data_IF_700727955154
#
_entry.id   IF_700727955154
#
_cell.length_a   1.000
_cell.length_b   1.000
_cell.length_c   1.000
_cell.angle_alpha   90.00
_cell.angle_beta   90.00
_cell.angle_gamma   90.00
#
_symmetry.space_group_name_H-M   'P 1'
#
loop_
_entity.id
_entity.type
_entity.pdbx_description
1 polymer ?
#
# COMPACT_ATOMS: atom_id res chain seq x y z
N UNK A 1 -28.22 5.30 15.65
CA UNK A 1 -27.29 5.35 16.60
C UNK A 1 -26.31 4.14 16.96
N UNK A 2 -25.31 4.15 15.89
CA UNK A 2 -24.41 3.69 16.25
C UNK A 2 -22.93 4.72 15.87
N UNK A 3 -22.46 5.36 16.90
CA UNK A 3 -21.16 6.07 16.86
C UNK A 3 -20.01 5.45 16.10
N UNK A 4 -19.47 5.68 14.49
CA UNK A 4 -18.49 5.05 14.32
C UNK A 4 -17.02 5.84 14.84
N UNK A 5 -16.60 5.11 15.98
CA UNK A 5 -15.47 5.75 16.03
C UNK A 5 -14.28 5.77 15.21
N UNK A 6 -13.90 7.02 14.69
CA UNK A 6 -12.71 7.43 14.23
C UNK A 6 -11.87 7.42 14.73
N UNK A 7 -10.80 6.17 14.81
CA UNK A 7 -9.52 5.98 15.17
C UNK A 7 -8.81 6.41 14.44
N UNK A 8 -8.43 7.92 14.48
CA UNK A 8 -6.94 8.50 14.28
C UNK A 8 -5.68 7.69 14.77
N UNK A 9 -5.00 7.51 13.89
CA UNK A 9 -3.38 6.70 13.93
C UNK A 9 -3.09 7.75 13.69
N UNK A 10 -2.44 8.61 15.12
CA UNK A 10 -1.42 10.11 15.09
C UNK A 10 0.14 9.20 15.65
N UNK A 11 0.82 8.95 14.37
CA UNK A 11 2.89 9.21 14.30
C UNK A 11 3.56 10.38 14.65
N UNK A 12 3.89 10.63 15.67
CA UNK A 12 4.85 11.99 15.46
C UNK A 12 6.53 11.53 15.94
N UNK A 13 7.45 12.76 15.48
CA UNK A 13 8.99 11.99 15.66
C UNK A 13 9.29 13.37 16.57
N UNK A 14 10.01 13.23 17.68
CA UNK A 14 10.28 14.00 18.30
C UNK A 14 11.42 14.49 17.96
N UNK A 15 12.19 15.88 17.48
CA UNK A 15 13.27 16.18 17.45
C UNK A 15 13.98 16.72 18.76
N UNK A 16 15.33 16.62 18.90
CA UNK A 16 15.77 17.42 20.23
C UNK A 16 16.50 18.71 20.46
N UNK A 17 15.89 19.79 20.60
CA UNK A 17 16.32 21.14 20.05
C UNK A 17 17.16 21.42 21.99
N UNK A 18 18.18 21.43 21.98
CA UNK A 18 19.14 21.93 22.91
C UNK A 18 19.48 23.26 22.82
N UNK A 19 18.81 24.33 23.19
CA UNK A 19 19.39 25.81 23.00
C UNK A 19 20.80 26.30 23.41
N UNK A 20 21.52 26.71 22.87
CA UNK A 20 22.57 27.87 23.64
C UNK A 20 22.71 28.92 22.76
N UNK A 21 23.08 29.84 22.99
CA UNK A 21 23.13 31.37 22.72
C UNK A 21 24.59 31.87 22.30
N UNK A 22 24.66 32.99 21.40
CA UNK A 22 25.23 34.14 21.02
C UNK A 22 27.02 34.09 21.20
N UNK A 23 27.91 34.78 21.02
CA UNK A 23 28.04 35.60 19.71
C UNK A 23 29.28 35.74 18.54
N UNK A 24 28.52 36.31 17.71
CA UNK A 24 30.45 36.52 16.40
C UNK A 24 30.88 38.07 17.46
N UNK A 25 32.03 38.49 16.62
CA UNK A 25 32.87 38.62 15.14
C UNK A 25 33.95 38.63 14.91
N UNK A 26 34.47 38.40 13.66
CA UNK A 26 35.20 39.67 12.80
C UNK A 26 36.55 38.94 11.99
N UNK A 27 36.34 38.90 10.63
CA UNK A 27 37.67 39.10 9.75
C UNK A 27 38.93 38.69 9.79
N UNK A 28 39.47 38.08 8.70
CA UNK A 28 39.82 39.31 7.14
C UNK A 28 40.37 38.04 5.97
N UNK A 29 40.24 38.52 4.75
CA UNK A 29 41.02 37.61 3.43
C UNK A 29 42.46 38.57 3.23
N UNK A 30 43.45 38.44 2.52
CA UNK A 30 43.55 38.22 1.14
C UNK A 30 44.57 37.04 1.10
N UNK A 31 44.18 36.44 -0.52
CA UNK A 31 45.08 35.79 -1.07
C UNK A 31 46.14 36.65 -2.07
N UNK A 32 47.53 36.72 -3.07
CA UNK A 32 46.65 36.28 -4.36
C UNK A 32 48.14 35.14 -5.44
N UNK A 33 47.64 34.54 -6.01
CA UNK A 33 48.61 34.59 -7.88
C UNK A 33 49.59 33.39 -7.32
N UNK A 34 50.01 32.49 -8.35
CA UNK A 34 49.28 32.08 -9.94
C UNK A 34 50.61 31.65 -10.02
N UNK A 35 50.48 31.04 -11.40
CA UNK A 35 51.89 30.22 -12.42
C UNK A 35 52.44 29.14 -12.65
N UNK A 36 52.01 28.06 -13.87
CA UNK A 36 52.38 27.75 -15.30
C UNK A 36 52.44 26.71 -15.37
N UNK A 37 52.25 26.39 -16.56
CA UNK A 37 52.20 24.93 -17.30
C UNK A 37 53.78 25.28 -18.25
N UNK A 38 54.33 24.11 -18.57
CA UNK A 38 53.86 23.41 -20.06
C UNK A 38 54.60 22.09 -20.32
N UNK A 39 53.77 21.29 -21.61
CA UNK A 39 53.69 20.25 -21.92
C UNK A 39 54.19 19.00 -23.03
N UNK A 40 54.17 17.89 -22.46
CA UNK A 40 54.39 16.83 -23.61
C UNK A 40 55.51 15.84 -24.25
N UNK A 41 56.07 15.13 -24.76
CA UNK A 41 54.71 13.88 -25.73
C UNK A 41 55.60 12.32 -25.38
N UNK A 42 54.95 11.89 -26.34
CA UNK A 42 55.23 10.53 -26.57
C UNK A 42 55.78 9.11 -25.93
N UNK A 43 55.27 7.93 -26.14
CA UNK A 43 55.19 7.05 -27.58
C UNK A 43 54.54 5.68 -27.06
N UNK A 44 53.69 5.22 -28.20
CA UNK A 44 53.11 4.11 -28.02
C UNK A 44 54.31 2.58 -28.58
N UNK A 45 54.16 1.47 -28.73
CA UNK A 45 53.53 0.47 -29.51
C UNK A 45 52.72 -0.66 -29.31
N UNK A 46 52.05 -1.21 -30.01
CA UNK A 46 52.09 -2.92 -30.12
C UNK A 46 51.14 -3.91 -29.12
N UNK A 47 50.28 -4.37 -29.85
CA UNK A 47 49.14 -5.64 -29.44
C UNK A 47 49.80 -6.18 -30.38
N UNK A 48 49.56 -7.57 -29.81
CA UNK A 48 48.32 -8.62 -30.45
C UNK A 48 47.13 -9.47 -29.93
N UNK A 49 46.41 -9.46 -30.55
CA UNK A 49 45.31 -10.98 -30.46
C UNK A 49 45.54 -11.64 -29.07
N UNK A 50 43.47 -12.01 -28.73
CA UNK A 50 42.88 -12.80 -28.45
C UNK A 50 41.60 -12.29 -28.67
N UNK A 51 40.95 -13.09 -29.28
CA UNK A 51 39.52 -12.78 -29.67
C UNK A 51 38.50 -13.96 -28.55
N UNK A 52 37.47 -13.27 -28.28
CA UNK A 52 36.65 -13.76 -27.62
C UNK A 52 34.68 -13.92 -28.10
N UNK A 53 34.65 -15.13 -27.88
CA UNK A 53 33.64 -15.75 -29.13
C UNK A 53 32.09 -14.40 -28.17
N UNK A 54 31.23 -14.50 -29.19
CA UNK A 54 29.86 -13.61 -29.01
C UNK A 54 28.95 -14.80 -27.86
N UNK A 55 28.21 -14.53 -26.57
CA UNK A 55 27.61 -14.83 -26.21
C UNK A 55 26.15 -14.52 -26.83
N UNK A 56 25.52 -16.16 -27.36
CA UNK A 56 24.81 -16.74 -27.88
C UNK A 56 23.25 -16.34 -27.20
N UNK A 57 22.33 -15.71 -27.74
CA UNK A 57 20.74 -15.51 -27.51
C UNK A 57 20.10 -17.12 -26.54
N UNK A 58 19.62 -16.99 -25.59
CA UNK A 58 18.86 -17.55 -25.00
C UNK A 58 17.62 -17.35 -24.66
N UNK A 59 16.83 -17.66 -25.67
CA UNK A 59 15.12 -17.95 -25.43
C UNK A 59 15.42 -18.92 -24.32
N UNK A 60 13.84 -18.62 -23.46
CA UNK A 60 13.03 -19.67 -22.85
C UNK A 60 12.73 -20.83 -23.26
N UNK A 61 13.82 -21.91 -22.84
CA UNK A 61 12.98 -23.08 -23.33
C UNK A 61 12.58 -23.83 -21.89
N UNK A 62 11.23 -23.77 -22.16
CA UNK A 62 10.67 -25.04 -21.18
C UNK A 62 11.23 -26.17 -21.28
N UNK A 63 11.41 -26.77 -20.11
CA UNK A 63 11.60 -28.13 -19.90
C UNK A 63 12.32 -28.55 -18.20
N UNK A 64 11.04 -28.79 -18.12
CA UNK A 64 11.29 -29.35 -16.21
C UNK A 64 10.70 -30.83 -16.47
N UNK A 65 11.38 -32.10 -17.15
CA UNK A 65 11.25 -33.50 -17.51
C UNK A 65 11.19 -33.42 -15.96
N UNK A 66 9.63 -33.76 -15.60
CA UNK A 66 9.40 -34.78 -14.31
C UNK A 66 9.11 -35.99 -14.57
N UNK A 67 10.24 -36.45 -14.22
CA UNK A 67 10.46 -38.35 -14.10
C UNK A 67 8.58 -38.58 -13.63
N UNK A 68 8.33 -39.44 -14.17
CA UNK A 68 6.73 -39.89 -14.15
C UNK A 68 6.69 -40.86 -12.74
N UNK A 69 5.93 -39.89 -11.58
CA UNK A 69 6.09 -40.84 -10.19
C UNK A 69 4.93 -41.41 -10.31
N UNK A 70 4.64 -42.34 -9.59
CA UNK A 70 3.55 -43.34 -9.92
C UNK A 70 2.23 -42.73 -9.58
N UNK A 71 1.28 -43.01 -10.64
CA UNK A 71 -0.17 -42.67 -10.62
C UNK A 71 -1.10 -42.52 -9.19
N UNK A 72 -0.54 -41.06 -8.42
CA UNK A 72 -1.65 -40.86 -7.23
C UNK A 72 -3.18 -40.78 -7.25
N UNK A 73 -4.11 -41.71 -6.55
CA UNK A 73 -5.40 -41.87 -6.47
C UNK A 73 -5.80 -40.55 -6.09
N UNK A 74 -5.19 -38.96 -6.05
CA UNK A 74 -5.54 -37.85 -5.55
C UNK A 74 -5.42 -37.00 -6.68
N UNK A 75 -6.06 -35.66 -6.40
CA UNK A 75 -6.19 -34.26 -6.56
C UNK A 75 -6.39 -33.17 -5.74
N UNK A 76 -5.60 -32.31 -6.43
CA UNK A 76 -5.45 -30.99 -5.44
C UNK A 76 -5.63 -29.57 -6.08
N UNK A 77 -6.73 -29.09 -5.33
CA UNK A 77 -7.47 -27.84 -5.81
C UNK A 77 -6.63 -26.74 -4.43
N UNK A 78 -5.60 -25.89 -5.08
CA UNK A 78 -5.10 -24.73 -4.21
C UNK A 78 -6.19 -23.25 -4.49
N UNK A 79 -7.09 -23.06 -3.92
CA UNK A 79 -7.38 -21.44 -4.00
C UNK A 79 -7.26 -20.38 -3.15
N UNK A 80 -8.05 -19.18 -3.42
CA UNK A 80 -7.48 -18.27 -2.49
C UNK A 80 -8.27 -18.16 -1.35
N UNK A 81 -7.41 -18.72 -0.46
CA UNK A 81 -7.87 -18.78 1.22
C UNK A 81 -8.34 -20.17 1.59
N UNK A 82 -8.51 -21.24 0.50
CA UNK A 82 -8.91 -22.51 0.66
C UNK A 82 -8.34 -23.98 -0.14
N UNK A 83 -8.10 -24.87 0.50
CA UNK A 83 -7.40 -26.10 -0.29
C UNK A 83 -8.40 -27.29 -0.74
N UNK A 84 -8.74 -27.70 -1.71
CA UNK A 84 -9.30 -28.72 -1.27
C UNK A 84 -8.76 -29.98 -2.06
N UNK A 85 -8.71 -31.55 -1.38
CA UNK A 85 -8.08 -32.38 -1.45
C UNK A 85 -9.45 -33.59 -1.95
N UNK A 86 -9.40 -34.31 -2.99
CA UNK A 86 -9.86 -35.19 -3.68
C UNK A 86 -9.14 -36.47 -3.40
N UNK A 87 -9.81 -37.32 -3.11
CA UNK A 87 -9.26 -39.14 -2.75
C UNK A 87 -9.91 -39.80 -3.61
N UNK A 88 -9.96 -40.20 -4.58
CA UNK A 88 -10.34 -41.85 -4.94
C UNK A 88 -10.46 -43.04 -3.77
N UNK A 89 -12.23 -43.10 -3.77
CA UNK A 89 -12.47 -44.46 -2.77
C UNK A 89 -12.83 -45.57 -3.26
N UNK A 90 -13.15 -45.50 -4.53
CA UNK A 90 -13.85 -46.54 -5.88
C UNK A 90 -12.81 -47.82 -5.46
N UNK A 91 -11.64 -47.39 -5.69
CA UNK A 91 -11.02 -49.01 -5.57
C UNK A 91 -10.34 -49.62 -3.79
N UNK A 92 -10.89 -48.82 -2.73
CA UNK A 92 -10.82 -49.16 -1.07
C UNK A 92 -11.95 -49.87 -0.76
N UNK A 93 -13.12 -49.84 -1.54
CA UNK A 93 -14.17 -50.62 -0.52
C UNK A 93 -15.10 -50.11 0.39
N UNK A 94 -15.01 -48.84 0.26
CA UNK A 94 -15.63 -47.68 1.97
C UNK A 94 -17.10 -47.66 0.83
N UNK A 95 -17.88 -48.13 2.01
CA UNK A 95 -19.27 -47.92 1.48
C UNK A 95 -20.21 -47.07 2.22
N UNK A 96 -19.25 -46.06 3.24
CA UNK A 96 -19.44 -45.65 4.50
C UNK A 96 -19.06 -44.51 5.21
N UNK A 97 -19.38 -43.28 5.22
CA UNK A 97 -18.57 -42.13 6.15
C UNK A 97 -17.98 -42.47 7.39
N UNK A 98 -18.79 -43.28 7.83
CA UNK A 98 -19.07 -44.19 9.70
C UNK A 98 -17.13 -44.47 9.41
N UNK A 99 -16.69 -45.19 8.14
CA UNK A 99 -15.44 -46.04 8.57
C UNK A 99 -14.28 -45.05 7.91
N UNK A 100 -14.41 -43.70 7.64
CA UNK A 100 -13.29 -42.86 7.33
C UNK A 100 -13.36 -41.94 8.14
N UNK A 101 -12.08 -41.58 8.98
CA UNK A 101 -11.51 -40.63 10.19
C UNK A 101 -10.52 -39.97 9.20
N UNK A 102 -10.81 -38.47 9.26
CA UNK A 102 -10.23 -37.18 8.82
C UNK A 102 -9.52 -36.43 10.01
N UNK A 103 -8.58 -36.89 10.45
CA UNK A 103 -7.42 -35.72 11.57
C UNK A 103 -7.16 -34.78 11.13
N UNK A 104 -7.11 -33.82 11.47
CA UNK A 104 -6.54 -32.46 11.09
C UNK A 104 -6.06 -31.60 12.27
N UNK A 105 -4.88 -31.25 12.28
CA UNK A 105 -3.81 -30.42 13.02
C UNK A 105 -3.86 -29.06 12.21
N UNK A 106 -3.45 -27.65 13.28
CA UNK A 106 -2.64 -26.72 12.50
C UNK A 106 -1.92 -27.07 11.24
N UNK A 107 -1.05 -27.97 11.02
CA UNK A 107 0.09 -27.98 9.94
C UNK A 107 0.08 -29.57 9.66
N UNK A 108 -1.24 -30.31 10.09
CA UNK A 108 -0.86 -31.92 9.98
C UNK A 108 -1.83 -32.03 9.28
N UNK A 109 -2.35 -33.74 8.87
CA UNK A 109 -3.52 -33.69 7.92
C UNK A 109 -3.24 -35.16 8.32
N UNK A 110 -3.83 -36.04 8.83
CA UNK A 110 -4.24 -37.58 8.71
C UNK A 110 -5.64 -38.35 8.18
N UNK A 111 -5.37 -39.06 7.88
CA UNK A 111 -6.53 -39.30 6.40
C UNK A 111 -6.91 -41.32 6.96
N UNK A 112 -7.58 -41.65 7.26
CA UNK A 112 -7.72 -43.37 7.53
C UNK A 112 -8.41 -43.70 7.44
N UNK A 113 -9.07 -44.97 6.67
CA UNK A 113 -10.52 -45.35 6.06
C UNK A 113 -10.19 -47.05 6.69
N UNK A 114 -11.50 -47.29 7.07
CA UNK A 114 -11.47 -48.88 7.76
C UNK A 114 -12.29 -49.42 6.39
N UNK A 115 -11.20 -50.86 6.17
CA UNK A 115 -11.55 -51.40 4.83
C UNK A 115 -11.32 -53.11 5.45
N UNK A 116 -12.54 -54.01 5.52
CA UNK A 116 -12.20 -54.91 5.67
C UNK A 116 -12.35 -55.49 6.62
N UNK A 117 -12.61 -54.54 7.91
CA UNK A 117 -12.15 -54.65 9.38
C UNK A 117 -10.78 -53.79 9.88
N UNK A 118 -10.35 -53.71 8.76
CA UNK A 118 -8.86 -53.11 9.45
C UNK A 118 -8.66 -51.77 8.81
N UNK A 119 -7.97 -50.55 9.99
CA UNK A 119 -7.69 -49.66 9.54
C UNK A 119 -6.48 -49.31 8.97
N UNK A 120 -6.93 -48.81 7.50
CA UNK A 120 -5.83 -48.15 6.53
C UNK A 120 -5.49 -46.85 6.72
N UNK A 121 -4.37 -46.30 6.65
CA UNK A 121 -3.87 -44.93 5.54
C UNK A 121 -3.84 -45.25 4.79
N UNK A 122 -4.43 -43.77 4.65
CA UNK A 122 -5.08 -42.99 3.33
C UNK A 122 -3.96 -41.99 2.90
N UNK A 123 -3.82 -40.85 3.81
CA UNK A 123 -2.76 -40.22 3.26
C UNK A 123 -2.46 -39.08 5.13
N UNK A 124 -0.93 -39.06 5.16
CA UNK A 124 -0.07 -38.89 6.00
C UNK A 124 0.73 -37.88 5.89
N UNK A 125 0.54 -36.62 6.17
CA UNK A 125 0.61 -35.75 5.85
C UNK A 125 1.25 -35.01 7.13
N UNK A 126 2.72 -34.48 7.80
CA UNK A 126 3.33 -34.65 9.19
C UNK A 126 3.49 -32.89 8.70
N UNK A 127 3.69 -32.33 7.57
CA UNK A 127 3.80 -31.14 8.10
C UNK A 127 3.75 -30.20 6.04
N UNK A 128 1.99 -29.64 6.69
CA UNK A 128 1.69 -28.78 5.43
C UNK A 128 2.29 -27.25 4.96
N UNK A 129 2.14 -26.55 3.84
CA UNK A 129 3.32 -26.01 3.66
C UNK A 129 2.35 -24.13 4.29
N UNK A 130 0.65 -24.38 4.36
CA UNK A 130 0.24 -23.39 4.58
C UNK A 130 -0.18 -23.80 6.24
N UNK A 131 -0.62 -22.97 7.48
CA UNK A 131 -1.42 -23.07 7.97
C UNK A 131 -2.92 -23.43 7.94
N UNK A 132 -3.43 -24.06 8.78
CA UNK A 132 -4.98 -24.98 8.23
C UNK A 132 -5.67 -24.17 9.40
N UNK A 133 -6.86 -23.52 9.27
CA UNK A 133 -8.16 -23.72 10.81
C UNK A 133 -8.66 -25.43 10.51
N UNK A 134 -8.04 -26.15 11.91
CA UNK A 134 -8.50 -27.42 11.78
C UNK A 134 -10.30 -27.48 11.99
N UNK A 135 -10.50 -26.28 12.99
CA UNK A 135 -12.00 -26.11 13.39
C UNK A 135 -12.73 -25.61 12.03
N UNK A 136 -12.46 -25.10 11.21
CA UNK A 136 -13.31 -24.80 9.73
C UNK A 136 -12.72 -25.81 8.60
N UNK A 137 -12.43 -26.64 8.73
CA UNK A 137 -11.71 -27.85 7.80
C UNK A 137 -13.40 -28.69 7.90
N UNK A 138 -13.86 -28.89 6.45
CA UNK A 138 -15.04 -29.95 6.35
C UNK A 138 -14.34 -31.19 5.36
N UNK A 139 -15.20 -32.14 5.92
CA UNK A 139 -14.77 -32.97 4.79
C UNK A 139 -16.53 -33.94 4.38
N UNK A 140 -16.45 -34.40 3.09
CA UNK A 140 -17.32 -35.41 2.94
C UNK A 140 -17.35 -36.19 1.60
N UNK A 141 -17.99 -37.29 1.70
CA UNK A 141 -17.89 -38.24 0.61
C UNK A 141 -18.96 -37.84 -0.76
N UNK A 142 -18.15 -37.63 -1.82
CA UNK A 142 -19.14 -37.20 -3.07
C UNK A 142 -19.34 -38.06 -3.93
N UNK A 143 -20.23 -39.23 -4.55
CA UNK A 143 -19.67 -40.37 -4.88
C UNK A 143 -18.89 -41.29 -4.64
N UNK A 144 -17.85 -41.43 -5.61
CA UNK A 144 -16.70 -42.06 -4.98
C UNK A 144 -14.97 -41.42 -4.67
N UNK A 145 -15.55 -40.51 -4.17
CA UNK A 145 -14.57 -39.36 -3.82
C UNK A 145 -14.40 -38.93 -2.21
N UNK A 146 -13.42 -38.98 -1.42
CA UNK A 146 -13.24 -38.53 -0.26
C UNK A 146 -13.06 -36.88 -0.36
N UNK A 147 -13.90 -35.77 -0.44
CA UNK A 147 -13.45 -34.36 -0.86
C UNK A 147 -13.22 -33.74 1.21
N UNK A 148 -11.77 -33.62 0.75
CA UNK A 148 -11.14 -32.77 2.41
C UNK A 148 -11.15 -31.35 1.97
N UNK A 149 -12.15 -30.41 2.36
CA UNK A 149 -11.97 -28.69 2.13
C UNK A 149 -11.14 -28.01 3.45
N UNK A 150 -10.11 -27.72 3.11
CA UNK A 150 -8.79 -27.47 4.39
C UNK A 150 -9.02 -25.59 4.51
N UNK A 151 -9.67 -24.77 4.91
CA UNK A 151 -9.64 -23.45 4.96
C UNK A 151 -8.41 -22.83 5.48
N UNK A 152 -7.42 -22.32 4.95
CA UNK A 152 -6.26 -21.87 5.04
C UNK A 152 -6.08 -20.67 6.90
N UNK A 153 -5.10 -20.33 7.18
CA UNK A 153 -5.37 -19.82 8.08
C UNK A 153 -5.00 -18.59 7.31
N UNK A 154 -5.67 -17.61 6.91
CA UNK A 154 -5.56 -16.15 6.58
C UNK A 154 -3.79 -15.80 7.33
N UNK A 155 -2.56 -15.57 6.72
CA UNK A 155 -1.67 -15.72 7.36
C UNK A 155 -1.86 -14.13 7.25
N UNK A 156 -2.03 -13.92 9.06
CA UNK A 156 -1.73 -12.70 10.11
C UNK A 156 -0.14 -12.25 8.85
N UNK A 157 -0.51 -11.05 8.47
CA UNK A 157 0.87 -10.69 7.74
C UNK A 157 2.01 -10.65 8.65
N UNK A 158 2.33 -11.70 9.40
CA UNK A 158 3.77 -11.77 10.58
C UNK A 158 4.50 -10.77 9.93
N UNK A 159 4.52 -9.36 10.41
CA UNK A 159 5.28 -8.36 10.46
C UNK A 159 6.30 -9.12 11.47
N UNK A 160 7.65 -8.89 10.81
CA UNK A 160 8.58 -8.78 11.75
C UNK A 160 8.04 -7.74 13.01
N UNK A 161 8.33 -8.32 14.01
CA UNK A 161 7.69 -7.25 15.38
C UNK A 161 9.13 -6.18 15.15
N UNK A 162 9.73 -5.86 15.09
CA UNK A 162 10.93 -5.03 15.00
C UNK A 162 11.39 -3.94 14.05
N UNK A 163 11.11 -2.68 14.67
CA UNK A 163 11.87 -1.93 13.79
C UNK A 163 10.85 -1.17 12.91
N UNK A 164 9.98 -0.01 13.34
CA UNK A 164 9.54 0.88 12.20
C UNK A 164 10.46 1.75 11.61
N UNK A 165 11.64 1.14 11.22
CA UNK A 165 12.47 1.23 10.05
C UNK A 165 12.50 1.57 9.19
N UNK A 166 12.90 2.79 8.20
CA UNK A 166 12.14 2.87 7.08
C UNK A 166 12.23 1.51 5.96
N UNK A 167 12.88 0.61 5.89
CA UNK A 167 13.18 -0.22 5.07
C UNK A 167 12.16 -0.91 5.20
N UNK A 168 11.80 -1.13 6.62
CA UNK A 168 10.49 -2.69 6.89
C UNK A 168 9.69 -1.80 7.00
N UNK A 169 9.51 -0.76 6.88
CA UNK A 169 7.89 0.27 6.55
C UNK A 169 7.51 0.23 5.29
N UNK A 170 8.71 0.74 4.25
CA UNK A 170 8.59 0.39 2.98
C UNK A 170 7.91 -0.65 2.67
N UNK A 171 8.61 -1.77 2.71
CA UNK A 171 8.57 -3.16 2.26
C UNK A 171 7.47 -3.42 2.57
N UNK A 172 6.76 -3.49 4.04
CA UNK A 172 5.62 -4.08 4.14
C UNK A 172 4.90 -3.59 4.21
N UNK A 173 4.12 -1.73 3.67
CA UNK A 173 3.49 -1.35 3.87
C UNK A 173 2.81 -1.57 2.49
N UNK A 174 3.22 -1.89 1.20
CA UNK A 174 3.23 -2.49 -0.22
C UNK A 174 2.15 -3.49 -0.30
N UNK A 175 2.39 -4.13 0.68
CA UNK A 175 1.28 -5.51 0.90
C UNK A 175 -0.12 -5.30 1.51
N UNK A 176 -0.09 -4.18 2.58
CA UNK A 176 -1.28 -3.80 3.00
C UNK A 176 -1.98 -2.31 2.35
N UNK A 177 -1.42 -1.98 1.13
CA UNK A 177 -2.10 -0.96 0.20
C UNK A 177 -3.09 -1.82 -0.78
N UNK A 178 -2.26 -2.75 -1.18
CA UNK A 178 -2.59 -3.50 -1.93
C UNK A 178 -2.52 -3.08 -3.81
N UNK A 179 -1.76 -1.83 -3.69
CA UNK A 179 -1.72 -1.54 -5.00
C UNK A 179 -2.73 -0.01 -4.84
N UNK A 180 -3.29 0.62 -3.71
CA UNK A 180 -4.45 1.11 -3.85
C UNK A 180 -2.99 3.08 -3.51
N UNK A 181 -3.48 3.72 -4.29
CA UNK A 181 -2.92 4.79 -4.40
C UNK A 181 -2.73 5.51 -3.22
N UNK A 182 -1.76 6.63 -2.94
CA UNK A 182 -1.82 7.01 -1.62
C UNK A 182 -1.63 8.64 -2.32
N UNK A 183 -2.67 9.80 -1.18
CA UNK A 183 -2.51 11.33 -1.95
C UNK A 183 -2.14 11.80 -0.66
N UNK A 184 -1.05 12.89 -0.70
CA UNK A 184 -0.36 13.81 0.46
C UNK A 184 -1.18 15.23 0.59
N UNK A 185 -2.31 15.50 1.38
CA UNK A 185 -2.90 16.85 1.39
C UNK A 185 -2.20 17.50 2.79
N UNK A 186 -2.64 18.78 2.36
CA UNK A 186 -1.97 19.88 3.51
C UNK A 186 -2.05 21.51 2.97
N UNK A 187 -1.82 22.11 3.75
CA UNK A 187 -1.74 23.21 3.33
C UNK A 187 -0.65 24.32 2.91
N UNK A 188 0.40 23.54 2.53
CA UNK A 188 1.37 23.87 1.65
C UNK A 188 2.00 22.14 0.72
N UNK A 189 2.05 23.56 -0.06
CA UNK A 189 2.71 22.33 -1.44
C UNK A 189 3.69 21.81 -1.53
N UNK A 190 5.02 22.26 -1.06
CA UNK A 190 6.65 21.88 -1.06
C UNK A 190 6.25 20.94 -0.34
N UNK A 191 6.02 21.05 1.00
CA UNK A 191 6.09 19.92 2.00
C UNK A 191 5.52 18.74 1.30
N UNK A 192 4.20 18.98 0.89
CA UNK A 192 2.96 17.72 -0.15
C UNK A 192 3.97 16.84 -1.01
N UNK A 193 4.68 17.91 -2.05
CA UNK A 193 5.28 17.54 -3.21
C UNK A 193 6.92 16.40 -2.41
N UNK A 194 7.60 16.80 -1.32
CA UNK A 194 9.07 16.76 -1.04
C UNK A 194 8.27 15.11 0.22
N UNK A 195 7.48 14.74 0.65
CA UNK A 195 7.00 13.93 1.00
C UNK A 195 6.63 13.03 0.28
N UNK A 196 5.60 13.22 -0.67
CA UNK A 196 5.18 12.56 -1.71
C UNK A 196 6.28 11.84 -2.48
N UNK A 197 7.03 12.39 -2.99
CA UNK A 197 8.71 11.94 -3.71
C UNK A 197 9.34 10.97 -3.05
N UNK A 198 9.30 11.33 -1.63
CA UNK A 198 10.22 10.57 -0.63
C UNK A 198 9.52 9.13 -0.53
N UNK A 199 8.51 9.14 -0.40
CA UNK A 199 6.87 7.80 0.08
C UNK A 199 6.97 7.08 -1.27
N UNK A 200 6.88 7.97 -2.41
CA UNK A 200 6.75 6.91 -4.00
C UNK A 200 8.49 6.22 -3.90
N UNK A 201 9.24 6.72 -3.99
CA UNK A 201 10.96 6.31 -4.39
C UNK A 201 10.87 4.95 -3.20
N UNK A 202 10.41 5.32 -1.43
CA UNK A 202 10.56 4.53 -0.65
C UNK A 202 9.93 2.65 -1.03
N UNK A 203 8.47 3.23 -1.36
CA UNK A 203 7.43 2.03 -1.57
C UNK A 203 7.71 1.45 -3.20
N UNK A 204 8.19 1.96 -3.84
CA UNK A 204 8.28 1.81 -5.13
C UNK A 204 7.22 2.08 -6.29
N UNK A 205 6.31 3.18 -5.72
CA UNK A 205 5.36 3.72 -6.33
C UNK A 205 5.72 5.12 -7.40
N UNK A 206 4.55 5.25 -8.04
CA UNK A 206 4.97 6.80 -9.07
C UNK A 206 4.52 7.85 -8.40
N UNK A 207 5.51 9.02 -8.06
CA UNK A 207 5.02 9.90 -7.50
C UNK A 207 4.66 10.84 -8.81
N UNK A 208 3.34 11.66 -8.38
CA UNK A 208 2.84 12.23 -9.07
C UNK A 208 2.73 13.61 -8.31
N UNK A 209 2.45 14.58 -8.94
CA UNK A 209 2.63 16.31 -8.47
C UNK A 209 1.55 17.12 -9.18
N UNK A 210 0.64 17.55 -8.72
CA UNK A 210 -0.53 18.10 -9.43
C UNK A 210 0.06 18.94 -9.97
N UNK A 211 0.69 19.88 -9.32
CA UNK A 211 1.16 21.18 -9.53
C UNK A 211 1.98 21.18 -10.71
N UNK A 212 2.95 19.95 -10.78
CA UNK A 212 3.75 19.70 -11.95
C UNK A 212 3.12 19.69 -13.43
N UNK A 213 1.42 18.74 -13.18
CA UNK A 213 0.97 18.30 -13.85
C UNK A 213 0.05 19.76 -14.69
N UNK A 214 -0.45 20.64 -13.75
CA UNK A 214 -1.10 22.04 -14.02
C UNK A 214 0.08 22.57 -14.75
N UNK A 215 1.24 23.27 -14.32
CA UNK A 215 2.27 23.74 -15.19
C UNK A 215 2.49 23.57 -16.23
N UNK A 216 2.51 21.98 -16.47
CA UNK A 216 3.10 21.58 -18.00
C UNK A 216 1.75 21.83 -18.96
N UNK A 217 0.60 21.68 -18.35
CA UNK A 217 -0.43 21.62 -19.48
C UNK A 217 -0.98 22.67 -19.86
N UNK A 218 -0.64 24.63 -18.42
CA UNK A 218 -1.15 25.63 -18.81
C UNK A 218 0.06 26.52 -19.70
N UNK A 219 1.24 25.97 -19.41
CA UNK A 219 2.55 26.34 -19.50
C UNK A 219 2.30 28.20 -18.66
N UNK A 220 2.20 28.53 -17.11
CA UNK A 220 2.14 29.01 -16.48
C UNK A 220 2.20 28.33 -15.12
N UNK A 221 2.91 29.44 -14.62
CA UNK A 221 3.36 28.67 -13.02
C UNK A 221 1.75 29.09 -12.04
N UNK A 222 1.60 28.25 -11.04
CA UNK A 222 0.59 28.53 -10.19
C UNK A 222 0.18 29.52 -9.60
N UNK A 223 1.25 30.46 -9.04
CA UNK A 223 1.55 31.95 -8.67
C UNK A 223 0.15 32.44 -9.67
N UNK A 224 1.14 32.52 -10.63
CA UNK A 224 0.82 33.31 -11.95
C UNK A 224 -0.98 33.07 -12.64
N UNK A 225 -1.33 31.91 -12.01
CA UNK A 225 -2.15 31.79 -12.58
C UNK A 225 -3.47 31.99 -11.83
N UNK A 226 -3.41 32.05 -10.52
CA UNK A 226 -3.93 32.21 -9.63
C UNK A 226 -3.93 33.56 -9.60
N UNK A 227 -2.99 34.33 -9.58
CA UNK A 227 -3.43 35.68 -10.02
C UNK A 227 -3.81 36.35 -10.46
N UNK A 228 -4.31 35.55 -12.10
CA UNK A 228 -4.99 36.14 -13.57
C UNK A 228 -6.62 35.41 -13.12
N UNK A 229 -6.64 34.17 -12.94
CA UNK A 229 -7.91 33.40 -12.95
C UNK A 229 -8.72 33.53 -11.71
N UNK A 230 -7.75 33.27 -10.68
CA UNK A 230 -8.34 33.49 -9.21
C UNK A 230 -8.42 32.06 -8.96
N UNK A 231 -8.30 31.78 -7.20
CA UNK A 231 -8.11 30.60 -6.43
C UNK A 231 -8.83 29.21 -6.97
N UNK A 232 -10.16 29.46 -6.97
CA UNK A 232 -11.47 28.69 -7.84
C UNK A 232 -11.00 27.59 -9.16
N UNK A 233 -10.92 28.69 -10.03
CA UNK A 233 -10.06 27.94 -11.29
C UNK A 233 -9.52 26.99 -11.17
N UNK A 234 -8.10 27.03 -10.61
CA UNK A 234 -7.23 26.28 -10.00
C UNK A 234 -7.18 25.37 -9.12
N UNK A 235 -8.07 25.62 -8.37
CA UNK A 235 -8.90 24.05 -7.12
C UNK A 235 -9.62 23.06 -8.17
N UNK A 236 -10.48 24.35 -9.26
CA UNK A 236 -11.14 23.19 -10.42
C UNK A 236 -10.75 22.55 -11.34
N UNK A 237 -9.54 23.10 -11.77
CA UNK A 237 -8.80 22.59 -12.85
C UNK A 237 -7.91 21.09 -11.93
N UNK A 238 -7.42 21.47 -10.78
CA UNK A 238 -6.93 20.14 -10.35
C UNK A 238 -7.60 19.25 -10.12
N UNK A 239 -8.84 19.33 -9.62
CA UNK A 239 -9.95 18.12 -9.13
C UNK A 239 -10.15 17.69 -10.42
N UNK A 240 -10.20 18.30 -12.15
CA UNK A 240 -9.72 17.17 -12.91
C UNK A 240 -8.98 16.33 -13.40
N UNK A 241 -7.80 17.13 -12.57
CA UNK A 241 -6.33 15.79 -12.85
C UNK A 241 -6.58 15.14 -11.73
N UNK A 242 -7.01 15.19 -10.45
CA UNK A 242 -7.56 14.34 -9.55
C UNK A 242 -8.76 13.05 -10.18
N UNK A 243 -9.47 13.94 -11.34
CA UNK A 243 -10.54 12.57 -12.12
C UNK A 243 -9.75 11.85 -12.48
N UNK A 244 -8.92 12.30 -13.58
CA UNK A 244 -7.67 11.59 -13.89
C UNK A 244 -7.12 10.60 -13.25
N UNK A 245 -6.65 10.93 -12.28
CA UNK A 245 -5.78 10.26 -11.50
C UNK A 245 -6.62 9.03 -10.62
N UNK A 246 -8.18 9.28 -10.08
CA UNK A 246 -8.40 8.37 -9.33
C UNK A 246 -8.67 6.84 -10.01
N UNK A 247 -8.08 6.70 -11.61
CA UNK A 247 -8.37 5.44 -12.10
C UNK A 247 -6.82 4.55 -12.44
N UNK A 248 -5.67 5.51 -11.60
CA UNK A 248 -4.42 5.17 -11.30
C UNK A 248 -4.59 4.59 -10.33
N UNK A 249 -3.41 3.08 -10.15
CA UNK A 249 -3.17 2.73 -9.24
C UNK A 249 -1.58 2.64 -9.12
N UNK A 250 -0.78 2.15 -8.10
CA UNK A 250 0.29 2.53 -7.00
C UNK A 250 1.17 3.80 -7.39
N UNK A 251 0.18 4.57 -7.08
CA UNK A 251 0.61 6.31 -7.34
C UNK A 251 0.89 6.44 -6.07
N UNK A 252 1.73 7.63 -5.45
CA UNK A 252 1.86 8.78 -4.39
C UNK A 252 1.29 9.94 -4.84
N UNK A 253 0.26 10.98 -5.15
CA UNK A 253 0.11 11.97 -5.32
C UNK A 253 0.34 13.06 -4.47
N UNK A 254 0.81 14.03 -4.64
CA UNK A 254 0.81 14.79 -4.02
C UNK A 254 0.06 16.52 -4.80
N UNK A 255 -0.78 16.91 -3.33
CA UNK A 255 -2.08 17.98 -4.00
C UNK A 255 -1.11 19.65 -3.93
N UNK A 256 -1.88 20.23 -4.63
CA UNK A 256 -1.74 21.74 -4.20
C UNK A 256 -2.33 21.93 -2.74
N UNK A 257 -1.74 22.73 -2.27
CA UNK A 257 -1.91 23.36 -0.51
C UNK A 257 -2.64 24.61 -0.40
N UNK A 258 -3.06 24.58 0.65
CA UNK A 258 -4.35 25.79 0.99
C UNK A 258 -5.08 25.97 -0.04
N UNK A 259 -5.64 27.33 0.03
CA UNK A 259 -7.23 27.65 -0.46
C UNK A 259 -7.46 27.29 -2.11
N UNK A 260 -6.07 27.33 -2.79
CA UNK A 260 -6.36 27.01 -4.37
C UNK A 260 -5.78 25.80 -4.76
N UNK A 261 -6.13 24.62 -3.57
CA UNK A 261 -6.04 22.93 -3.43
C UNK A 261 -7.37 22.62 -3.50
N UNK A 262 -7.72 21.76 -4.73
CA UNK A 262 -9.13 20.97 -4.19
C UNK A 262 -9.35 20.08 -3.19
N UNK A 263 -8.32 19.62 -2.96
CA UNK A 263 -8.20 19.20 -1.28
C UNK A 263 -8.78 19.92 0.03
N UNK A 264 -8.79 21.27 -0.14
CA UNK A 264 -9.10 22.80 0.55
C UNK A 264 -10.66 22.39 0.16
N UNK A 265 -11.21 22.16 -0.63
CA UNK A 265 -13.10 22.22 -0.97
C UNK A 265 -13.42 20.87 0.04
N UNK A 266 -14.42 20.83 0.23
CA UNK A 266 -15.32 19.73 0.90
C UNK A 266 -16.38 19.15 -0.37
N UNK A 267 -16.74 20.00 -1.34
CA UNK A 267 -17.30 19.07 -2.39
C UNK A 267 -16.09 18.66 -3.14
N UNK A 268 -14.97 18.64 -3.28
CA UNK A 268 -13.93 18.04 -4.84
C UNK A 268 -13.33 17.00 -3.77
N UNK A 269 -13.83 15.75 -3.13
CA UNK A 269 -13.32 14.84 -2.52
C UNK A 269 -13.59 13.41 -2.85
N UNK A 270 -14.14 13.43 -3.76
CA UNK A 270 -14.90 12.20 -4.40
C UNK A 270 -13.66 11.24 -4.99
N UNK A 271 -12.71 12.00 -5.34
CA UNK A 271 -11.41 11.51 -6.35
C UNK A 271 -10.34 10.97 -5.17
N UNK A 272 -10.15 12.00 -4.00
CA UNK A 272 -9.16 11.91 -3.08
C UNK A 272 -9.43 10.75 -2.40
N UNK A 273 -10.78 10.19 -2.15
CA UNK A 273 -11.68 8.89 -1.64
C UNK A 273 -11.15 7.67 -2.26
N UNK A 274 -10.68 7.76 -3.42
CA UNK A 274 -10.33 6.77 -4.51
C UNK A 274 -8.43 6.14 -4.21
N UNK A 275 -7.82 6.90 -3.21
CA UNK A 275 -6.93 6.58 -2.65
C UNK A 275 -6.81 6.44 -0.50
N UNK A 276 -5.62 6.52 -0.35
CA UNK A 276 -5.40 6.50 1.21
C UNK A 276 -5.14 8.07 1.16
N UNK A 277 -5.77 8.90 1.88
CA UNK A 277 -5.61 10.12 2.07
C UNK A 277 -4.78 10.58 3.39
N UNK A 278 -3.59 11.21 3.38
CA UNK A 278 -2.74 11.74 4.25
C UNK A 278 -2.60 13.33 4.78
N UNK A 279 -3.13 13.46 5.33
CA UNK A 279 -3.00 15.43 5.81
C UNK A 279 -2.17 15.46 6.56
N UNK A 280 -0.81 16.56 6.12
CA UNK A 280 0.07 16.82 6.57
C UNK A 280 -0.38 18.47 7.35
N UNK A 281 0.03 18.85 8.69
CA UNK A 281 -0.42 19.95 9.29
C UNK A 281 0.42 20.26 10.05
N UNK A 282 0.96 21.26 9.39
CA UNK A 282 2.21 21.98 10.91
C UNK A 282 1.35 22.35 12.04
N UNK A 283 2.16 21.76 12.84
CA UNK A 283 1.67 22.50 14.65
C UNK A 283 2.31 22.64 14.87
N UNK A 284 1.90 23.95 16.15
CA UNK A 284 2.57 24.56 17.24
C UNK A 284 2.94 24.04 18.73
N UNK A 285 2.05 22.38 18.56
CA UNK A 285 2.44 21.81 19.90
C UNK A 285 4.04 22.11 20.27
N UNK A 286 4.46 21.89 21.26
CA UNK A 286 5.57 21.47 21.87
C UNK A 286 5.77 19.84 22.09
N UNK A 287 5.04 19.35 22.57
CA UNK A 287 4.77 17.86 22.54
C UNK A 287 4.06 16.99 21.95
N UNK A 288 4.41 15.69 21.74
CA UNK A 288 3.04 14.90 21.06
C UNK A 288 2.17 14.52 21.47
N UNK A 289 1.67 14.26 22.69
CA UNK A 289 0.17 14.02 23.23
C UNK A 289 -0.29 15.62 22.84
N UNK A 290 -0.29 16.65 23.33
CA UNK A 290 -0.69 18.02 22.71
C UNK A 290 -0.89 17.91 21.22
N UNK A 291 0.16 17.65 20.19
CA UNK A 291 -0.16 17.52 18.83
C UNK A 291 -1.47 16.14 18.55
N UNK A 292 -1.25 15.35 19.34
CA UNK A 292 -2.54 13.98 19.25
C UNK A 292 -3.54 14.42 19.64
N UNK A 293 -3.68 15.20 20.45
CA UNK A 293 -5.16 15.70 20.96
C UNK A 293 -5.21 16.74 20.01
N UNK A 294 -5.03 17.63 19.47
CA UNK A 294 -5.12 18.72 18.21
C UNK A 294 -5.16 18.06 17.03
N UNK A 295 -4.79 17.09 16.54
CA UNK A 295 -5.03 15.90 15.84
C UNK A 295 -6.40 15.67 15.62
N UNK A 296 -7.01 14.93 16.71
CA UNK A 296 -8.34 14.58 17.02
C UNK A 296 -9.29 15.84 17.61
N UNK A 297 -8.82 16.81 17.62
CA UNK A 297 -10.00 17.89 17.66
C UNK A 297 -10.01 18.33 16.35
N UNK A 298 -9.32 18.09 15.59
CA UNK A 298 -9.10 18.96 14.09
C UNK A 298 -10.03 18.21 13.33
N UNK A 299 -9.89 16.89 13.52
CA UNK A 299 -11.01 15.66 12.75
C UNK A 299 -12.27 15.81 13.41
N UNK A 300 -12.15 15.94 14.64
CA UNK A 300 -13.93 16.06 15.15
C UNK A 300 -14.12 17.44 14.85
N UNK A 301 -13.83 18.27 14.98
CA UNK A 301 -14.63 19.97 14.27
C UNK A 301 -15.20 19.82 12.87
N UNK A 302 -14.36 18.84 11.73
CA UNK A 302 -15.05 18.12 10.70
C UNK A 302 -14.74 19.88 9.99
N UNK A 303 -14.38 21.40 10.56
CA UNK A 303 -13.97 22.26 10.51
C UNK A 303 -13.34 22.74 8.74
N UNK A 304 -12.69 21.99 8.51
CA UNK A 304 -11.85 22.02 7.37
C UNK A 304 -11.58 20.81 6.35
N UNK A 305 -11.45 20.90 5.30
CA UNK A 305 -12.25 20.21 4.40
C UNK A 305 -10.95 18.55 4.57
N UNK A 306 -9.83 18.99 5.07
CA UNK A 306 -8.53 17.44 5.46
C UNK A 306 -8.81 16.84 6.15
N UNK A 307 -9.83 17.51 7.23
CA UNK A 307 -10.53 16.01 7.95
C UNK A 307 -11.51 14.85 7.56
N UNK A 308 -11.35 15.09 6.51
CA UNK A 308 -11.93 14.14 5.42
C UNK A 308 -11.16 12.76 5.26
N UNK A 309 -9.61 13.37 5.85
CA UNK A 309 -8.23 12.44 5.03
C UNK A 309 -8.97 10.97 6.56
N UNK A 310 -8.08 10.04 5.75
CA UNK A 310 -7.85 9.00 6.27
C UNK A 310 -7.08 8.84 7.35
N UNK A 311 -5.52 9.77 7.53
CA UNK A 311 -4.76 9.80 8.59
C UNK A 311 -4.52 11.26 8.82
N UNK A 312 -4.26 11.24 9.38
CA UNK A 312 -3.09 12.98 9.74
C UNK A 312 -1.45 12.98 10.68
N UNK A 313 -1.25 13.81 9.94
CA UNK A 313 0.40 13.44 10.39
C UNK A 313 0.40 15.05 10.90
N UNK A 314 1.07 15.19 12.02
CA UNK A 314 1.19 16.59 13.00
C UNK A 314 2.81 17.28 12.47
N UNK A 315 3.44 18.01 12.20
CA UNK A 315 4.68 18.10 11.94
C UNK A 315 5.29 19.73 13.07
N UNK A 316 5.94 19.63 13.96
CA UNK A 316 6.13 20.83 14.55
C UNK A 316 7.08 21.91 13.87
N UNK A 317 7.44 22.09 12.73
CA UNK A 317 7.89 22.38 11.53
C UNK A 317 8.24 21.90 10.68
N UNK A 318 8.85 22.48 9.52
CA UNK A 318 9.41 22.04 8.55
C UNK A 318 10.12 22.76 8.06
N UNK A 319 11.51 21.17 7.91
CA UNK A 319 12.99 21.46 7.10
C UNK A 319 13.17 20.16 6.20
N UNK A 320 13.36 20.47 5.02
CA UNK A 320 13.30 19.71 3.68
C UNK A 320 14.20 18.17 4.18
N UNK A 321 15.66 18.77 5.10
CA UNK A 321 16.54 17.57 6.07
C UNK A 321 15.71 16.41 6.83
N UNK A 322 14.13 16.93 7.05
CA UNK A 322 13.65 15.86 7.68
C UNK A 322 12.18 15.16 6.89
N UNK A 323 12.33 15.27 5.69
CA UNK A 323 11.49 14.82 4.57
C UNK A 323 11.25 13.40 4.86
N UNK A 324 12.43 12.35 5.00
CA UNK A 324 12.27 11.04 5.28
C UNK A 324 11.65 10.73 6.56
N UNK A 325 12.04 11.78 7.56
CA UNK A 325 11.50 11.63 8.71
C UNK A 325 9.59 11.77 8.86
N UNK A 326 9.48 12.27 8.30
CA UNK A 326 7.47 12.94 7.90
C UNK A 326 7.54 11.56 7.55
N UNK A 327 8.06 11.22 5.80
CA UNK A 327 7.18 10.18 4.94
C UNK A 327 7.20 8.94 6.11
N UNK A 328 8.47 9.04 7.27
CA UNK A 328 7.95 7.85 7.59
C UNK A 328 7.09 7.29 8.68
N UNK A 329 6.73 8.78 9.52
CA UNK A 329 5.33 9.11 10.03
C UNK A 329 4.22 8.55 9.39
N UNK A 330 3.76 9.24 8.18
CA UNK A 330 3.22 8.79 7.36
C UNK A 330 2.90 7.38 6.97
N UNK A 331 3.86 6.65 6.79
CA UNK A 331 3.54 5.22 6.67
C UNK A 331 3.12 4.37 7.71
N UNK A 332 3.73 5.03 9.21
CA UNK A 332 3.38 4.44 10.45
C UNK A 332 2.08 4.61 10.58
N UNK A 333 1.59 5.85 10.09
CA UNK A 333 0.10 6.71 10.44
C UNK A 333 -1.11 5.29 9.20
N UNK A 334 -0.31 5.03 8.43
CA UNK A 334 -1.09 4.25 7.35
C UNK A 334 -1.21 2.48 7.59
N UNK A 335 0.11 1.81 8.38
CA UNK A 335 0.09 1.19 8.69
C UNK A 335 -0.68 0.78 9.42
N UNK A 336 -1.43 1.45 10.98
CA UNK A 336 -1.51 1.64 11.74
C UNK A 336 -3.44 1.79 11.57
N UNK A 337 -3.92 2.33 10.07
CA UNK A 337 -5.26 2.53 9.90
C UNK A 337 -5.55 0.85 9.43
N UNK A 338 -4.60 0.64 8.30
CA UNK A 338 -4.85 -0.23 7.24
C UNK A 338 -4.89 -1.89 8.28
N UNK A 339 -4.35 -1.63 9.93
CA UNK A 339 -4.33 -2.81 10.94
C UNK A 339 -5.63 -2.71 11.09
N UNK A 340 -5.98 -1.28 11.39
CA UNK A 340 -7.53 -1.55 12.60
C UNK A 340 -8.54 -1.69 11.52
N UNK A 341 -8.36 -1.17 10.11
CA UNK A 341 -9.24 -1.77 8.98
C UNK A 341 -9.18 -2.88 8.06
N UNK A 342 -8.73 -3.73 8.04
CA UNK A 342 -8.35 -4.56 6.99
C UNK A 342 -8.89 -4.67 5.84
N UNK A 343 -10.15 -4.19 6.10
CA UNK A 343 -11.41 -4.16 4.56
C UNK A 343 -11.17 -2.80 3.71
N UNK A 344 -10.26 -2.34 4.29
CA UNK A 344 -10.27 -0.89 4.00
C UNK A 344 -9.79 -0.60 2.26
N UNK A 345 -8.52 -1.21 2.24
CA UNK A 345 -8.26 -1.16 0.79
C UNK A 345 -9.06 -1.97 0.16
N UNK A 346 -9.58 -2.84 0.11
CA UNK A 346 -10.77 -3.52 -0.74
C UNK A 346 -11.75 -2.84 -0.74
N UNK A 347 -12.70 -1.56 0.18
CA UNK A 347 -13.46 -0.55 0.19
C UNK A 347 -12.76 0.22 -1.04
N UNK A 348 -11.73 0.59 -0.72
CA UNK A 348 -11.34 1.92 -1.94
C UNK A 348 -11.24 1.57 -3.39
N UNK A 349 -11.03 -0.13 -3.40
CA UNK A 349 -10.55 -0.50 -4.37
C UNK A 349 -12.26 -1.08 -5.35
N UNK A 350 -13.51 -1.43 -4.44
CA UNK A 350 -14.63 -1.16 -4.98
C UNK A 350 -15.16 -0.09 -5.66
N UNK A 351 -14.43 1.20 -4.21
CA UNK A 351 -14.93 2.36 -4.99
C UNK A 351 -14.04 2.93 -6.57
N UNK A 352 -13.30 2.79 -6.39
CA UNK A 352 -12.69 3.05 -8.14
C UNK A 352 -13.21 2.58 -9.21
N UNK A 353 -13.66 0.75 -8.61
CA UNK A 353 -14.35 0.46 -9.59
C UNK A 353 -15.69 0.92 -10.08
N UNK A 354 -16.34 1.95 -9.02
CA UNK A 354 -17.60 1.98 -9.40
C UNK A 354 -17.49 3.35 -9.72
N UNK A 355 -16.36 4.21 -9.87
CA UNK A 355 -16.25 5.22 -10.24
C UNK A 355 -16.17 6.07 -9.53
N UNK A 356 -15.73 6.04 -8.20
CA UNK A 356 -15.45 7.51 -7.43
C UNK A 356 -17.02 8.10 -7.13
N UNK A 357 -18.01 7.79 -7.13
CA UNK A 357 -19.48 8.19 -7.09
C UNK A 357 -19.76 9.41 -6.22
N UNK A 358 -19.09 9.32 -5.36
CA UNK A 358 -18.98 10.41 -4.31
C UNK A 358 -19.85 9.78 -3.13
N UNK A 359 -20.02 8.79 -3.05
CA UNK A 359 -20.91 8.02 -1.85
C UNK A 359 -19.86 7.47 -0.93
N UNK A 360 -18.49 7.58 -0.58
CA UNK A 360 -17.86 7.44 -0.05
C UNK A 360 -18.14 7.53 1.47
N UNK A 361 -17.46 6.98 2.41
CA UNK A 361 -17.64 6.04 2.76
C UNK A 361 -18.84 4.79 2.74
N UNK A 362 -19.71 4.98 2.61
CA UNK A 362 -20.84 4.44 2.69
C UNK A 362 -21.28 3.68 0.90
N UNK A 363 -20.46 2.49 0.53
CA UNK A 363 -21.14 2.47 -1.55
C UNK A 363 -22.26 2.15 -1.42
N UNK A 364 -23.04 2.73 -2.44
CA UNK A 364 -24.38 1.85 -2.72
C UNK A 364 -24.31 1.33 -3.76
N UNK A 365 -25.40 0.52 -3.25
CA UNK A 365 -25.35 -0.67 -5.12
C UNK A 365 -24.96 -0.18 -6.06
N UNK A 366 -25.10 -1.08 -7.29
CA UNK A 366 -24.68 -0.94 -8.63
C UNK A 366 -26.33 -0.45 -9.16
N UNK A 367 -26.09 0.47 -10.10
CA UNK A 367 -27.35 1.64 -10.46
C UNK A 367 -28.07 2.39 -9.46
N UNK A 368 -27.26 2.38 -8.48
CA UNK A 368 -27.45 4.24 -7.65
C UNK A 368 -26.98 5.41 -8.38
N UNK A 369 -27.43 6.29 -8.30
CA UNK A 369 -27.09 7.15 -8.95
C UNK A 369 -26.85 8.64 -8.09
N UNK A 370 -26.14 9.14 -8.04
CA UNK A 370 -25.97 10.53 -7.10
C UNK A 370 -26.33 11.63 -7.37
N UNK A 371 -27.29 12.00 -8.83
CA UNK A 371 -28.06 13.20 -9.03
C UNK A 371 -28.74 12.49 -8.85
N UNK A 372 -29.81 11.25 -8.92
CA UNK A 372 -31.20 10.76 -8.77
C UNK A 372 -31.54 10.99 -7.59
N UNK A 373 -32.82 11.79 -6.78
CA UNK A 373 -33.36 11.81 -5.89
C UNK A 373 -34.34 10.28 -5.85
N UNK A 374 -34.61 9.85 -6.67
CA UNK A 374 -34.90 8.30 -6.62
C UNK A 374 -34.40 6.97 -5.73
N UNK A 375 -35.37 6.39 -5.26
CA UNK A 375 -34.35 5.55 -4.41
C UNK A 375 -33.85 4.38 -5.03
N UNK A 376 -33.15 3.75 -4.83
CA UNK A 376 -32.55 2.66 -5.32
C UNK A 376 -33.35 1.27 -5.61
N UNK A 377 -33.72 1.27 -6.73
CA UNK A 377 -34.03 0.30 -7.11
C UNK A 377 -33.28 -1.04 -6.94
N UNK A 378 -33.96 -1.61 -6.22
CA UNK A 378 -33.60 -3.01 -6.05
C UNK A 378 -33.98 -3.83 -7.48
N UNK A 379 -32.75 -4.37 -8.31
CA UNK A 379 -32.63 -5.43 -8.88
C UNK A 379 -32.19 -6.48 -8.88
#
# INVERSE_FOLDING_TARGET
>A
MIEAAAMAACSSIPLPFTAKASPHPRSRVPSPRRLRLPASPFREPRSPFAACPPASRLRPRASVSASAAPSKDYEFTDGNGEVELRLDIQKLGIESSKDVFVDVDDTSLLIRAKSDGTLRTLMNVQTLFDRIKSSETIWFIDEDQLVVNLKKVEQELKWPDIDESWESLTSGITQLLTGISVHIVGDNTDINEAVAKEIAEGIGYLPVCTSELLESATEKSIDTWVASEGVDYVADAESVVLESLSSHVRTVVATLGGKQGAASRFDRWQYLHSGFTVWLSVSDAGDEATAREEARRSVSSGSVAYAKADVVVKLGGWDPEYTRAVAQGCLVALKQLTLADKKLAGKKSLYIRLGCRGDWPNIEPPGWDPESDAPPTNV
#
